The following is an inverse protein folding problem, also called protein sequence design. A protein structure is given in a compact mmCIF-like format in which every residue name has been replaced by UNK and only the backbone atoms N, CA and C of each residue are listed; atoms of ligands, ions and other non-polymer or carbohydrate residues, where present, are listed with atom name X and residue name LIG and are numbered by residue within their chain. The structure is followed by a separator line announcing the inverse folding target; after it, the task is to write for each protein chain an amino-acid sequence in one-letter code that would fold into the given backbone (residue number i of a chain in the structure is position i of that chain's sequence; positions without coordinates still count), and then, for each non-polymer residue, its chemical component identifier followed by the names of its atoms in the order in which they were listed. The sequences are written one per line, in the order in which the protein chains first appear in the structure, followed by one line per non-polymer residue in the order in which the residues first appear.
data_IF_472145517963
#
_entry.id   IF_472145517963
#
_cell.length_a   1.000
_cell.length_b   1.000
_cell.length_c   1.000
_cell.angle_alpha   90.00
_cell.angle_beta   90.00
_cell.angle_gamma   90.00
#
_symmetry.space_group_name_H-M   'P 1'
#
loop_
_entity.id
_entity.type
_entity.pdbx_description
1 polymer ?
#
# COMPACT_ATOMS: atom_id res chain seq x y z
N UNK A 1 14.31 3.15 -26.32
CA UNK A 1 14.51 3.30 -25.16
C UNK A 1 13.33 2.87 -24.17
N UNK A 2 13.38 1.63 -23.87
CA UNK A 2 12.22 0.91 -23.28
C UNK A 2 12.12 1.70 -21.15
N UNK A 3 11.21 1.79 -20.60
CA UNK A 3 11.47 2.63 -19.20
C UNK A 3 12.43 2.39 -18.75
N UNK A 4 12.90 3.03 -18.29
CA UNK A 4 14.67 3.14 -17.31
C UNK A 4 13.90 2.39 -16.22
N UNK A 5 14.59 1.45 -16.36
CA UNK A 5 14.63 0.62 -14.68
C UNK A 5 15.54 1.54 -13.73
N UNK A 6 14.47 1.67 -12.93
CA UNK A 6 15.63 2.22 -11.42
C UNK A 6 16.19 1.46 -10.24
N UNK A 7 16.94 1.45 -10.33
CA UNK A 7 17.81 0.85 -9.44
C UNK A 7 17.85 1.65 -7.92
N UNK A 8 17.12 1.29 -6.89
CA UNK A 8 17.69 2.16 -5.77
C UNK A 8 17.80 0.70 -4.89
N UNK A 9 18.62 1.70 -3.83
CA UNK A 9 19.44 0.99 -2.96
C UNK A 9 18.90 1.29 -2.02
N UNK A 10 17.76 0.79 -1.52
CA UNK A 10 17.28 0.77 0.01
C UNK A 10 17.23 -0.25 0.94
N UNK A 11 17.62 0.43 2.01
CA UNK A 11 18.04 -0.41 3.66
C UNK A 11 19.29 -1.45 3.01
N UNK A 12 20.07 -1.39 2.19
CA UNK A 12 21.31 -2.27 1.37
C UNK A 12 21.06 -3.43 0.44
N UNK A 13 19.57 -2.67 0.37
CA UNK A 13 18.98 -4.37 -0.74
C UNK A 13 18.39 -3.15 -1.89
N UNK A 14 19.50 -3.85 -3.53
CA UNK A 14 18.87 -3.56 -4.82
C UNK A 14 17.19 -3.79 -4.86
N UNK A 15 16.91 -3.00 -5.15
CA UNK A 15 15.80 -2.53 -5.52
C UNK A 15 15.47 -2.81 -7.22
N UNK A 16 14.64 -3.04 -8.02
CA UNK A 16 14.47 -3.04 -9.17
C UNK A 16 12.76 -2.68 -9.03
N UNK A 17 12.94 -1.84 -10.25
CA UNK A 17 11.47 -0.60 -10.08
C UNK A 17 11.08 -0.59 -11.53
N UNK A 18 9.57 -0.82 -11.68
CA UNK A 18 9.21 -0.41 -13.03
C UNK A 18 8.48 1.50 -13.10
N UNK A 19 8.74 2.12 -14.04
CA UNK A 19 8.11 3.55 -14.21
C UNK A 19 7.16 3.35 -14.91
N UNK A 20 6.06 3.91 -14.09
CA UNK A 20 4.74 4.15 -14.53
C UNK A 20 4.33 5.80 -14.02
N UNK A 21 4.34 6.22 -15.35
CA UNK A 21 4.17 7.50 -15.19
C UNK A 21 5.72 8.17 -14.31
N UNK A 22 5.19 9.11 -13.60
CA UNK A 22 6.23 9.92 -12.73
C UNK A 22 6.59 8.94 -11.44
N UNK A 23 6.20 7.33 -11.26
CA UNK A 23 5.89 6.62 -10.22
C UNK A 23 6.92 5.03 -10.31
N UNK A 24 7.89 5.09 -9.45
CA UNK A 24 8.39 4.22 -9.81
C UNK A 24 8.18 3.00 -8.87
N UNK A 25 7.76 2.01 -9.32
CA UNK A 25 6.84 0.33 -8.51
C UNK A 25 7.88 -0.42 -8.13
N UNK A 26 8.28 -1.04 -6.75
CA UNK A 26 9.23 -1.40 -6.81
C UNK A 26 8.90 -2.93 -7.38
N UNK A 27 9.58 -3.59 -7.82
CA UNK A 27 9.25 -4.95 -8.78
C UNK A 27 9.93 -6.47 -7.01
N UNK A 28 9.17 -6.65 -6.61
CA UNK A 28 9.04 -7.24 -5.50
C UNK A 28 8.35 -8.62 -5.11
N UNK A 29 8.95 -9.68 -4.49
CA UNK A 29 8.25 -10.59 -4.06
C UNK A 29 7.79 -10.15 -2.72
N UNK A 30 7.10 -11.17 -2.23
CA UNK A 30 6.14 -10.57 -0.60
C UNK A 30 7.78 -11.32 0.37
N UNK A 31 8.39 -12.29 0.02
CA UNK A 31 9.73 -12.33 0.89
C UNK A 31 10.45 -11.43 0.80
N UNK A 32 10.95 -10.38 0.01
CA UNK A 32 11.25 -9.57 -0.50
C UNK A 32 11.12 -8.00 0.52
N UNK A 33 9.84 -8.06 0.50
CA UNK A 33 9.45 -7.33 1.02
C UNK A 33 9.19 -7.01 2.82
N UNK A 34 9.56 -8.50 3.43
CA UNK A 34 9.24 -9.00 4.51
C UNK A 34 10.88 -8.38 4.35
N UNK A 35 11.82 -8.71 3.96
CA UNK A 35 13.08 -8.77 4.08
C UNK A 35 13.28 -6.98 5.01
N UNK A 36 12.85 -6.43 3.69
CA UNK A 36 12.87 -4.68 4.10
C UNK A 36 12.18 -4.72 4.99
N UNK A 37 10.93 -4.72 5.56
CA UNK A 37 10.53 -4.23 7.02
C UNK A 37 11.61 -5.03 8.03
N UNK A 38 11.77 -6.04 8.02
CA UNK A 38 12.91 -6.78 9.13
C UNK A 38 13.64 -5.97 9.05
N UNK A 39 14.61 -5.67 7.93
CA UNK A 39 15.47 -4.48 7.89
C UNK A 39 15.81 -3.29 8.58
N UNK A 40 14.32 -2.74 8.32
CA UNK A 40 14.20 -1.58 8.79
C UNK A 40 13.54 -1.25 9.96
N UNK A 41 13.09 -2.73 10.70
CA UNK A 41 12.83 -2.21 12.10
C UNK A 41 14.00 -2.58 13.13
N UNK A 42 15.09 -3.62 12.61
CA UNK A 42 15.93 -3.73 13.11
C UNK A 42 16.99 -2.22 12.97
N UNK A 43 17.24 -1.67 11.86
CA UNK A 43 18.04 -0.90 11.98
C UNK A 43 17.93 0.67 12.27
N UNK A 44 16.58 0.64 12.61
CA UNK A 44 15.39 2.00 13.36
C UNK A 44 15.34 2.87 12.03
N UNK A 45 15.16 2.22 10.55
CA UNK A 45 15.59 3.09 9.40
C UNK A 45 13.64 3.17 9.02
N UNK A 46 13.48 4.49 8.78
CA UNK A 46 12.62 4.89 8.17
C UNK A 46 12.20 4.26 6.65
N UNK A 47 10.49 3.71 6.97
CA UNK A 47 10.40 2.48 5.17
C UNK A 47 8.84 3.19 5.80
N UNK A 48 8.51 4.27 4.08
CA UNK A 48 6.98 4.13 4.35
C UNK A 48 6.88 3.54 3.32
N UNK A 49 5.35 2.46 2.78
CA UNK A 49 5.34 1.99 2.04
C UNK A 49 4.15 2.63 1.64
N UNK A 50 3.42 2.47 0.26
CA UNK A 50 2.11 2.61 0.08
C UNK A 50 1.88 1.31 -1.24
N UNK A 51 0.45 0.92 -1.00
CA UNK A 51 -0.12 -0.39 -1.79
C UNK A 51 -1.08 0.40 -2.68
N UNK A 52 -0.33 0.32 -4.20
CA UNK A 52 -0.32 1.35 -5.17
C UNK A 52 -1.64 0.13 -6.22
N UNK A 53 -2.75 0.86 -6.46
CA UNK A 53 -3.48 0.14 -7.73
C UNK A 53 -3.49 1.22 -8.93
N UNK A 54 -3.95 0.34 -9.95
CA UNK A 54 -4.33 1.83 -10.96
C UNK A 54 -5.59 3.28 -10.66
N UNK A 55 -6.15 3.04 -9.84
CA UNK A 55 -7.28 4.34 -9.10
C UNK A 55 -5.68 5.14 -8.59
N UNK A 56 -5.20 4.43 -7.42
CA UNK A 56 -4.04 5.74 -6.92
C UNK A 56 -3.65 6.02 -8.03
N UNK A 57 -2.47 5.54 -8.73
CA UNK A 57 -1.92 5.92 -9.70
C UNK A 57 -2.53 7.12 -10.43
N UNK A 58 -4.14 6.82 -10.64
CA UNK A 58 -4.64 7.59 -11.87
C UNK A 58 -4.96 8.88 -10.67
N UNK A 59 -5.48 8.70 -9.71
CA UNK A 59 -5.27 10.12 -8.85
C UNK A 59 -4.32 10.73 -8.50
N UNK A 60 -3.28 10.48 -8.29
CA UNK A 60 -1.68 10.63 -8.36
C UNK A 60 -0.94 11.72 -9.33
N UNK A 61 -1.93 10.78 -10.63
CA UNK A 61 -2.12 11.75 -11.95
C UNK A 61 -2.54 13.19 -12.23
N UNK A 62 -3.54 12.89 -11.40
CA UNK A 62 -4.61 13.96 -11.45
C UNK A 62 -4.17 15.19 -10.21
N UNK A 63 -3.89 14.52 -9.41
CA UNK A 63 -3.12 15.66 -7.97
C UNK A 63 -1.57 15.49 -8.08
N UNK A 64 -1.53 16.74 -8.63
CA UNK A 64 -0.05 17.41 -8.09
C UNK A 64 0.53 17.03 -6.88
N UNK A 65 -0.50 16.95 -5.94
CA UNK A 65 0.14 17.31 -4.43
C UNK A 65 0.37 15.14 -3.88
N UNK A 66 -0.79 14.81 -4.20
CA UNK A 66 -0.60 13.90 -3.96
C UNK A 66 0.79 12.70 -4.84
N UNK A 67 0.88 13.09 -6.13
CA UNK A 67 1.84 12.50 -6.91
C UNK A 67 2.85 13.02 -5.85
N UNK A 68 3.35 14.14 -5.48
CA UNK A 68 4.81 14.20 -4.63
C UNK A 68 4.66 13.55 -3.13
N UNK A 69 3.38 13.22 -2.89
CA UNK A 69 3.57 12.58 -1.46
C UNK A 69 3.48 11.06 -2.14
N UNK A 70 3.23 10.52 -2.95
CA UNK A 70 3.66 8.96 -3.15
C UNK A 70 5.20 9.33 -3.63
N UNK A 71 5.61 10.00 -4.04
CA UNK A 71 7.56 9.53 -4.78
C UNK A 71 7.97 9.69 -3.42
N UNK A 72 7.61 10.21 -2.34
CA UNK A 72 8.40 10.16 -1.07
C UNK A 72 8.65 8.86 -0.55
N UNK A 73 7.63 7.90 -0.88
CA UNK A 73 7.32 6.46 -0.16
C UNK A 73 7.96 5.40 -0.99
N UNK A 74 8.05 4.31 -0.97
CA UNK A 74 8.29 2.45 -1.12
C UNK A 74 6.77 2.31 -1.96
N UNK A 75 6.86 2.43 -3.07
CA UNK A 75 5.40 1.86 -3.77
C UNK A 75 5.41 0.42 -4.25
N UNK A 76 4.44 -0.28 -3.98
CA UNK A 76 4.25 -1.70 -4.28
C UNK A 76 2.84 -1.75 -4.73
N UNK A 77 3.02 -2.69 -6.07
CA UNK A 77 1.97 -2.86 -6.67
C UNK A 77 0.86 -3.53 -6.32
N UNK A 78 -0.54 -3.48 -6.39
CA UNK A 78 -1.42 -3.96 -6.12
C UNK A 78 -2.57 -4.14 -7.43
N UNK A 79 -3.60 -5.41 -7.99
CA UNK A 79 -4.35 -5.75 -8.72
C UNK A 79 -4.06 -5.76 -10.16
N UNK A 80 -4.48 -6.12 -11.05
CA UNK A 80 -4.75 -6.61 -12.16
C UNK A 80 -4.51 -5.35 -13.08
N UNK A 81 -4.68 -3.93 -12.80
CA UNK A 81 -4.08 -2.74 -13.78
C UNK A 81 -3.05 -2.48 -13.50
N UNK A 82 -2.30 -2.63 -12.31
CA UNK A 82 -0.85 -2.56 -12.05
C UNK A 82 -0.03 -3.85 -12.95
N UNK A 83 -0.21 -5.13 -13.33
CA UNK A 83 0.03 -6.13 -14.16
C UNK A 83 -0.34 -5.92 -15.36
N UNK A 84 -1.42 -5.31 -15.77
CA UNK A 84 -1.53 -4.58 -17.39
C UNK A 84 -0.50 -3.90 -17.72
N UNK A 85 -0.22 -2.59 -16.68
CA UNK A 85 0.92 -1.11 -16.65
C UNK A 85 2.09 -1.94 -16.92
N UNK A 86 2.33 -3.05 -16.04
CA UNK A 86 3.85 -3.65 -16.48
C UNK A 86 4.43 -4.20 -17.64
N UNK A 87 2.77 -4.75 -17.89
CA UNK A 87 3.20 -5.57 -19.35
C UNK A 87 3.06 -4.64 -20.58
N UNK A 88 2.25 -4.00 -20.51
CA UNK A 88 1.80 -2.77 -21.50
C UNK A 88 3.37 -1.88 -21.22
N UNK A 89 4.67 -2.09 -20.30
CA UNK A 89 5.63 -0.97 -20.94
C UNK A 89 6.72 -1.61 -20.11
N UNK A 90 6.63 -2.97 -20.04
CA UNK A 90 8.07 -3.76 -19.86
C UNK A 90 7.76 -4.90 -20.32
N UNK A 91 6.50 -5.20 -21.33
CA UNK A 91 6.42 -6.40 -21.98
C UNK A 91 6.17 -8.10 -20.54
N UNK A 92 6.88 -7.50 -19.22
CA UNK A 92 7.18 -8.38 -18.19
C UNK A 92 5.86 -7.83 -17.20
N UNK A 93 5.10 -9.40 -16.47
CA UNK A 93 4.15 -8.73 -15.38
C UNK A 93 5.26 -8.53 -14.30
N UNK A 94 4.39 -7.83 -12.98
CA UNK A 94 5.51 -7.87 -11.84
C UNK A 94 5.53 -9.06 -11.43
N UNK A 95 6.55 -9.51 -10.55
CA UNK A 95 6.80 -10.47 -9.86
C UNK A 95 5.76 -11.30 -9.07
N UNK A 96 5.16 -10.57 -8.16
CA UNK A 96 4.01 -10.75 -7.39
C UNK A 96 3.11 -9.79 -7.27
N UNK A 97 1.72 -9.89 -7.11
CA UNK A 97 0.84 -8.98 -6.66
C UNK A 97 0.53 -8.54 -4.45
N UNK A 98 0.84 -7.79 -4.74
CA UNK A 98 1.32 -7.23 -3.47
C UNK A 98 0.07 -6.30 -2.63
N UNK A 99 -0.75 -7.12 -2.58
CA UNK A 99 -2.06 -6.15 -2.15
C UNK A 99 -1.80 -6.76 -0.54
N UNK A 100 -2.47 -5.43 0.17
CA UNK A 100 -2.42 -5.75 1.30
C UNK A 100 -3.07 -6.44 2.24
N UNK A 101 -4.13 -6.89 1.67
CA UNK A 101 -4.94 -7.92 2.39
C UNK A 101 -3.88 -9.35 2.35
N UNK A 102 -3.05 -9.46 1.41
CA UNK A 102 -2.18 -10.80 1.52
C UNK A 102 -0.75 -10.17 1.74
N UNK A 103 -0.34 -9.41 1.56
CA UNK A 103 0.78 -8.99 2.09
C UNK A 103 1.18 -8.69 3.67
N UNK A 104 0.40 -8.17 3.89
CA UNK A 104 0.66 -7.84 5.88
C UNK A 104 0.24 -9.05 6.51
N UNK A 105 -0.92 -10.32 6.02
CA UNK A 105 -0.53 -11.47 6.69
C UNK A 105 0.45 -12.08 7.18
N UNK A 106 1.28 -12.00 5.09
CA UNK A 106 2.36 -12.38 5.30
C UNK A 106 3.33 -12.12 6.06
N UNK A 107 3.74 -10.94 6.17
CA UNK A 107 4.60 -10.20 6.93
C UNK A 107 4.26 -10.60 8.34
N UNK A 108 3.53 -10.68 8.61
CA UNK A 108 2.99 -10.90 10.24
C UNK A 108 3.22 -12.41 10.45
N UNK A 109 3.15 -13.42 9.56
CA UNK A 109 3.15 -14.72 9.47
C UNK A 109 4.38 -14.81 9.76
N UNK A 110 5.50 -14.65 8.69
CA UNK A 110 6.94 -15.22 8.58
C UNK A 110 7.70 -14.15 8.99
N UNK A 111 7.50 -12.65 9.37
CA UNK A 111 8.72 -11.97 9.74
C UNK A 111 9.50 -12.76 10.89
N UNK A 112 10.90 -12.64 11.25
CA UNK A 112 11.83 -13.10 11.76
C UNK A 112 11.67 -13.03 13.31
N UNK A 113 11.40 -11.72 13.90
CA UNK A 113 11.35 -10.92 14.52
C UNK A 113 9.24 -10.57 15.51
N UNK A 114 9.26 -10.37 16.53
CA UNK A 114 8.27 -9.70 17.21
C UNK A 114 8.17 -8.41 16.80
N UNK A 115 6.98 -8.32 16.50
CA UNK A 115 6.77 -6.51 16.51
C UNK A 115 5.34 -5.90 17.27
N UNK A 116 6.04 -4.55 17.88
CA UNK A 116 5.19 -4.01 18.27
C UNK A 116 4.31 -2.78 17.10
N UNK A 117 2.81 -3.55 17.08
CA UNK A 117 2.29 -3.08 16.19
C UNK A 117 1.37 -1.85 16.96
N UNK A 118 0.79 -0.76 15.87
CA UNK A 118 0.01 0.07 16.18
C UNK A 118 -0.81 0.31 14.95
N UNK A 119 -2.02 0.26 14.62
CA UNK A 119 -3.23 0.68 14.00
C UNK A 119 -4.17 1.99 14.28
N UNK A 120 -3.91 2.87 12.95
CA UNK A 120 -4.99 4.13 13.04
C UNK A 120 -5.46 3.55 11.83
N UNK A 121 -6.68 3.69 12.00
CA UNK A 121 -7.45 3.72 10.67
C UNK A 121 -8.94 3.17 10.61
N UNK A 122 -9.86 3.34 9.84
CA UNK A 122 -10.84 2.33 9.63
C UNK A 122 -12.58 3.13 11.07
N UNK A 123 -12.82 2.51 11.51
CA UNK A 123 -14.24 3.16 12.38
C UNK A 123 -13.35 1.90 13.39
N UNK A 124 -13.93 2.93 14.71
CA UNK A 124 -13.94 2.30 16.18
C UNK A 124 -13.97 0.51 16.47
N UNK A 125 -14.55 0.19 15.76
CA UNK A 125 -15.24 -1.15 15.73
C UNK A 125 -14.00 -1.74 14.88
N UNK A 126 -14.25 -1.78 13.75
CA UNK A 126 -13.69 -2.66 12.70
C UNK A 126 -11.80 -2.19 13.44
N UNK A 127 -11.09 -1.12 13.91
CA UNK A 127 -9.98 -1.01 14.28
C UNK A 127 -9.76 -1.81 15.39
N UNK A 128 -10.57 -2.03 16.34
CA UNK A 128 -10.55 -2.75 17.55
C UNK A 128 -10.70 -4.36 17.05
N UNK A 129 -11.78 -4.74 16.35
CA UNK A 129 -11.87 -6.11 15.78
C UNK A 129 -10.83 -6.79 15.18
N UNK A 130 -9.67 -5.55 14.14
CA UNK A 130 -8.61 -5.77 13.58
C UNK A 130 -7.71 -6.42 14.76
N UNK A 131 -7.48 -5.90 15.96
CA UNK A 131 -6.97 -5.82 16.60
C UNK A 131 -6.58 -7.52 17.33
N UNK A 132 -7.73 -7.70 17.57
CA UNK A 132 -8.30 -9.06 18.41
C UNK A 132 -7.92 -10.01 17.30
N UNK A 133 -8.20 -9.80 16.09
CA UNK A 133 -8.10 -11.14 14.90
C UNK A 133 -6.02 -11.22 15.33
N UNK A 134 -5.52 -9.81 14.97
CA UNK A 134 -3.80 -9.73 15.11
C UNK A 134 -3.67 -10.50 16.12
N UNK A 135 -4.23 -10.26 17.31
CA UNK A 135 -3.32 -10.86 18.45
C UNK A 135 -4.22 -12.23 18.71
N UNK A 136 -5.07 -12.82 18.45
CA UNK A 136 -5.20 -14.08 18.17
C UNK A 136 -4.43 -14.73 16.83
N UNK A 137 -4.20 -14.38 15.71
CA UNK A 137 -3.87 -14.87 14.40
C UNK A 137 -2.63 -15.06 14.67
N UNK A 138 -1.89 -13.85 15.38
CA UNK A 138 -0.30 -13.96 15.24
C UNK A 138 0.19 -13.64 16.49
N UNK A 139 0.60 -14.64 17.67
CA UNK A 139 0.53 -14.45 18.52
C UNK A 139 1.90 -13.84 19.44
N UNK A 140 3.14 -14.09 18.36
CA UNK A 140 4.35 -13.56 18.76
C UNK A 140 3.90 -11.84 18.33
N UNK A 141 3.40 -11.38 17.68
CA UNK A 141 3.38 -9.94 18.21
C UNK A 141 2.89 -9.23 18.83
N UNK A 142 2.81 -8.18 19.11
CA UNK A 142 1.67 -6.98 20.51
C UNK A 142 1.18 -6.26 19.40
N UNK A 143 -0.14 -6.08 19.56
CA UNK A 143 -1.00 -4.42 19.18
C UNK A 143 -0.91 -3.39 20.21
N UNK A 144 0.07 -2.42 20.39
CA UNK A 144 0.54 -1.33 21.50
C UNK A 144 -0.48 -1.07 21.33
N UNK A 145 -1.42 -0.43 20.55
CA UNK A 145 -2.70 0.68 20.32
C UNK A 145 -3.01 0.74 19.22
N UNK A 146 -4.30 1.16 19.30
CA UNK A 146 -4.91 1.99 17.88
C UNK A 146 -5.86 2.78 18.27
N UNK A 147 -6.08 3.29 17.41
CA UNK A 147 -7.11 4.40 17.13
C UNK A 147 -8.05 4.65 15.75
N UNK A 148 -9.14 4.60 16.01
CA UNK A 148 -9.90 5.38 14.32
C UNK A 148 -9.16 6.07 13.87
N UNK A 149 -10.12 6.13 12.08
CA UNK A 149 -9.71 7.23 11.39
C UNK A 149 -10.50 8.78 11.24
N UNK A 150 -10.67 8.96 12.32
CA UNK A 150 -12.05 9.79 12.41
C UNK A 150 -11.27 10.94 13.71
N UNK A 151 -10.32 11.48 12.77
CA UNK A 151 -9.83 12.34 14.16
C UNK A 151 -9.72 14.40 13.66
N UNK A 152 -9.83 15.33 14.40
CA UNK A 152 -9.99 16.67 13.65
C UNK A 152 -8.19 16.93 13.86
N UNK A 153 -7.98 18.13 13.10
CA UNK A 153 -6.70 18.21 12.34
C UNK A 153 -5.85 18.83 13.94
N UNK A 154 -6.39 19.41 14.56
CA UNK A 154 -5.97 19.78 15.77
C UNK A 154 -5.79 18.58 17.02
N UNK A 155 -6.09 17.68 16.67
CA UNK A 155 -5.71 15.77 17.52
C UNK A 155 -4.09 15.66 16.93
N UNK A 156 -3.66 16.00 15.74
CA UNK A 156 -2.61 15.31 14.81
C UNK A 156 -1.69 15.12 15.69
N UNK A 157 -1.12 16.78 16.41
CA UNK A 157 0.25 16.46 17.51
C UNK A 157 -0.09 15.46 18.49
N UNK A 158 -1.31 15.74 18.92
CA UNK A 158 -1.36 14.63 20.41
C UNK A 158 -1.60 12.97 19.81
N UNK A 159 -1.89 12.93 18.81
CA UNK A 159 -2.01 11.61 18.43
C UNK A 159 -0.44 11.07 18.29
N UNK A 160 0.18 11.62 17.09
CA UNK A 160 1.32 11.12 16.67
C UNK A 160 2.10 11.08 18.16
N UNK A 161 2.77 11.78 19.20
CA UNK A 161 2.72 11.72 20.48
C UNK A 161 2.39 10.33 20.96
N UNK A 162 0.94 10.34 20.99
CA UNK A 162 0.29 9.27 22.07
C UNK A 162 0.81 7.41 20.89
N UNK A 163 1.12 8.09 19.55
CA UNK A 163 1.97 6.72 18.98
C UNK A 163 2.99 6.40 19.20
N UNK A 164 3.98 7.42 19.45
CA UNK A 164 4.99 7.45 19.40
C UNK A 164 5.92 6.75 21.02
N UNK A 165 4.31 7.06 22.31
CA UNK A 165 4.47 6.50 23.42
C UNK A 165 4.53 5.45 23.79
N UNK A 166 3.94 4.91 22.57
CA UNK A 166 3.57 3.48 22.55
C UNK A 166 4.98 2.37 22.13
N UNK A 167 6.56 2.95 21.30
CA UNK A 167 7.13 2.93 20.92
C UNK A 167 6.71 1.62 19.66
N UNK A 168 5.99 1.63 18.58
CA UNK A 168 5.69 1.00 17.52
C UNK A 168 7.06 0.33 17.07
N UNK A 169 6.85 -0.31 16.34
CA UNK A 169 8.01 -0.97 15.43
C UNK A 169 7.05 -0.98 13.96
N UNK A 170 5.73 -0.82 13.68
CA UNK A 170 4.94 -1.03 12.94
C UNK A 170 3.78 0.24 12.70
N UNK A 171 3.48 0.83 11.82
CA UNK A 171 2.23 1.70 11.63
C UNK A 171 1.20 1.09 10.20
N UNK A 172 0.01 0.77 10.58
CA UNK A 172 -0.51 0.20 9.64
C UNK A 172 -1.65 1.60 9.36
N UNK A 173 -1.81 2.28 8.43
CA UNK A 173 -2.81 3.03 8.24
C UNK A 173 -3.88 2.51 7.40
N UNK A 174 -5.13 2.79 7.80
CA UNK A 174 -6.45 2.22 7.51
C UNK A 174 -7.02 3.39 6.78
N UNK A 175 -6.53 4.39 6.42
CA UNK A 175 -7.34 5.77 5.97
C UNK A 175 -8.01 5.83 4.33
N UNK A 176 -7.52 4.86 3.82
CA UNK A 176 -8.12 5.08 2.38
C UNK A 176 -7.31 5.95 1.71
N UNK A 177 -6.82 5.43 0.60
CA UNK A 177 -6.23 6.77 -0.60
C UNK A 177 -6.95 8.31 -1.37
N UNK A 178 -6.43 9.25 -0.79
CA UNK A 178 -5.04 9.65 -0.34
C UNK A 178 -4.71 9.72 1.18
N UNK A 179 -5.32 9.45 1.99
CA UNK A 179 -4.99 10.34 3.52
C UNK A 179 -4.27 9.84 3.88
N UNK A 180 -4.22 8.01 3.44
CA UNK A 180 -3.21 7.27 4.88
C UNK A 180 -1.75 7.82 4.15
N UNK A 181 -1.61 7.77 2.55
CA UNK A 181 -0.34 8.23 2.32
C UNK A 181 0.22 9.62 2.73
N UNK A 182 -0.80 10.33 2.90
CA UNK A 182 -0.56 12.13 3.14
C UNK A 182 -0.38 12.19 4.66
N UNK A 183 -1.14 11.31 5.27
CA UNK A 183 -1.05 11.23 7.24
C UNK A 183 0.54 11.04 7.30
N UNK A 184 1.03 9.61 6.43
CA UNK A 184 2.60 9.02 6.81
C UNK A 184 3.34 10.24 6.27
N UNK A 185 3.14 10.59 5.15
CA UNK A 185 4.79 11.92 4.61
C UNK A 185 4.35 12.82 5.19
N UNK A 186 3.08 13.77 5.74
CA UNK A 186 3.23 14.66 6.54
C UNK A 186 3.69 15.18 7.99
N UNK A 187 3.11 13.70 8.14
CA UNK A 187 3.70 13.65 9.73
C UNK A 187 5.30 12.74 10.23
N UNK A 188 5.37 12.42 8.94
CA UNK A 188 7.26 11.48 8.96
C UNK A 188 8.14 12.15 10.01
N UNK A 189 8.40 13.30 10.47
CA UNK A 189 9.05 13.97 10.82
C UNK A 189 8.63 13.82 12.42
N UNK A 190 8.01 14.04 12.96
CA UNK A 190 7.04 13.89 13.94
C UNK A 190 6.45 12.47 14.66
N UNK A 191 6.58 11.16 14.00
CA UNK A 191 6.21 10.21 13.93
C UNK A 191 7.72 9.16 14.18
N UNK A 192 8.03 8.14 15.14
CA UNK A 192 9.12 7.61 15.37
C UNK A 192 9.23 6.37 15.18
N UNK A 193 8.13 5.99 14.63
CA UNK A 193 8.01 4.62 14.29
C UNK A 193 8.54 3.94 12.68
N UNK A 194 9.53 3.35 13.19
CA UNK A 194 10.58 2.94 11.70
C UNK A 194 9.96 2.26 10.55
N UNK A 195 8.45 1.82 10.37
CA UNK A 195 8.44 1.36 9.61
C UNK A 195 6.38 1.62 8.97
N UNK A 196 6.21 2.48 8.20
CA UNK A 196 4.91 3.39 8.38
C UNK A 196 3.78 2.43 7.14
N UNK A 197 3.03 1.64 6.96
CA UNK A 197 2.71 1.16 5.96
C UNK A 197 1.24 1.60 5.49
N UNK A 198 0.35 2.50 4.14
CA UNK A 198 -1.20 2.33 4.14
C UNK A 198 -1.66 0.94 3.63
N UNK A 199 -2.30 0.84 4.60
CA UNK A 199 -3.21 -1.06 3.77
C UNK A 199 -4.70 -0.76 3.49
N UNK A 200 -4.94 0.50 3.42
CA UNK A 200 -6.22 0.79 2.24
C UNK A 200 -7.60 -0.03 3.73
N UNK A 201 -8.32 -1.07 3.16
CA UNK A 201 -9.32 -1.38 3.34
C UNK A 201 -9.11 -2.60 4.35
N UNK A 202 -7.93 -2.86 4.66
CA UNK A 202 -7.09 -3.95 5.29
C UNK A 202 -8.17 -4.65 6.54
N UNK A 203 -8.24 -3.55 7.60
CA UNK A 203 -9.09 -3.80 8.65
C UNK A 203 -10.30 -3.87 8.88
N UNK A 204 -11.12 -3.80 7.58
CA UNK A 204 -12.01 -3.94 7.14
C UNK A 204 -12.53 -5.28 6.85
N UNK A 205 -11.55 -6.11 6.16
CA UNK A 205 -11.29 -7.75 6.26
C UNK A 205 -11.36 -8.22 7.22
N UNK A 206 -10.18 -7.63 7.91
CA UNK A 206 -9.53 -8.59 9.41
C UNK A 206 -10.93 -8.36 10.58
N UNK A 207 -11.54 -7.62 10.31
CA UNK A 207 -13.32 -7.41 11.34
C UNK A 207 -13.94 -8.04 11.31
N UNK A 208 -14.03 -8.40 9.61
CA UNK A 208 -14.86 -9.29 8.93
C UNK A 208 -16.45 -8.76 8.25
N UNK A 209 -16.05 -7.14 8.43
CA UNK A 209 -16.97 -6.15 7.63
C UNK A 209 -17.30 -6.43 6.22
N UNK A 210 -16.37 -6.85 5.90
CA UNK A 210 -16.33 -7.10 4.39
C UNK A 210 -15.64 -8.35 3.78
N UNK A 211 -16.70 -9.09 3.23
CA UNK A 211 -16.26 -10.39 2.68
C UNK A 211 -15.26 -10.64 1.62
N UNK A 212 -14.01 -11.35 1.82
CA UNK A 212 -13.48 -11.81 0.53
C UNK A 212 -13.62 -13.03 -0.53
N UNK A 213 -12.89 -12.57 -1.34
CA UNK A 213 -14.04 -13.13 -2.53
C UNK A 213 -13.44 -14.82 -2.31
N UNK A 214 -14.05 -15.56 -2.93
CA UNK A 214 -13.75 -17.23 -3.01
C UNK A 214 -12.34 -17.04 -3.38
N UNK A 215 -11.97 -18.03 -3.28
CA UNK A 215 -10.45 -18.64 -3.86
C UNK A 215 -10.73 -18.79 -5.22
N UNK A 216 -11.36 -19.36 -5.74
CA UNK A 216 -11.57 -19.35 -7.44
C UNK A 216 -11.39 -17.90 -7.86
N UNK A 217 -12.40 -16.72 -7.69
CA UNK A 217 -11.99 -15.10 -7.91
C UNK A 217 -10.60 -14.86 -7.85
N UNK A 218 -9.85 -15.65 -6.90
CA UNK A 218 -8.91 -14.79 -6.39
C UNK A 218 -7.71 -15.62 -7.11
N UNK A 219 -7.97 -16.37 -7.86
CA UNK A 219 -6.65 -17.63 -8.56
C UNK A 219 -7.08 -16.74 -10.05
N UNK A 220 -8.39 -16.50 -10.46
CA UNK A 220 -8.90 -15.93 -11.44
C UNK A 220 -8.42 -14.87 -11.91
N UNK A 221 -7.77 -13.89 -10.95
CA UNK A 221 -7.46 -12.65 -10.88
C UNK A 221 -9.21 -11.54 -11.15
N UNK A 222 -10.19 -12.21 -10.25
CA UNK A 222 -11.38 -11.50 -10.77
C UNK A 222 -12.07 -11.12 -9.43
N UNK A 223 -11.37 -10.75 -8.26
CA UNK A 223 -11.61 -10.18 -7.04
C UNK A 223 -12.15 -8.81 -7.11
N UNK A 224 -11.65 -8.14 -8.22
CA UNK A 224 -12.37 -6.90 -8.38
C UNK A 224 -14.25 -6.73 -8.66
N UNK A 225 -13.58 -8.00 -9.80
CA UNK A 225 -15.50 -7.61 -9.98
C UNK A 225 -16.53 -8.67 -8.82
N UNK A 226 -15.78 -9.26 -7.98
CA UNK A 226 -16.49 -9.50 -6.81
C UNK A 226 -17.12 -8.42 -5.98
N UNK A 227 -15.93 -7.66 -5.71
CA UNK A 227 -15.75 -6.64 -4.98
C UNK A 227 -17.06 -5.27 -5.34
N UNK A 228 -17.31 -5.44 -6.89
CA UNK A 228 -17.58 -4.77 -7.70
C UNK A 228 -19.27 -5.28 -7.57
N UNK A 229 -20.01 -6.00 -7.16
CA UNK A 229 -20.93 -6.89 -6.72
C UNK A 229 -21.13 -6.59 -5.60
N UNK A 230 -20.34 -6.35 -4.41
CA UNK A 230 -20.62 -6.36 -3.21
C UNK A 230 -20.78 -4.61 -3.16
N UNK A 231 -19.86 -3.75 -3.39
CA UNK A 231 -20.34 -2.48 -3.17
C UNK A 231 -20.03 -1.17 -4.70
N UNK A 232 -21.36 -1.42 -5.42
CA UNK A 232 -21.63 -1.18 -7.27
C UNK A 232 -21.38 0.11 -7.11
N UNK A 233 -22.04 0.72 -6.52
CA UNK A 233 -21.74 2.34 -6.03
C UNK A 233 -20.65 3.14 -6.33
N UNK A 234 -19.72 2.61 -5.00
CA UNK A 234 -18.56 3.09 -4.76
C UNK A 234 -17.62 2.39 -5.69
N UNK A 235 -17.56 1.50 -5.88
CA UNK A 235 -16.43 0.83 -7.08
C UNK A 235 -16.62 0.72 -8.61
N UNK A 236 -18.10 1.13 -9.16
CA UNK A 236 -17.96 1.18 -10.36
C UNK A 236 -16.87 1.86 -11.03
N UNK A 237 -16.92 3.54 -10.47
CA UNK A 237 -16.16 4.64 -11.07
C UNK A 237 -14.88 4.28 -11.03
N UNK A 238 -14.49 3.68 -10.53
CA UNK A 238 -12.78 3.12 -10.13
C UNK A 238 -12.69 2.11 -10.68
N UNK A 239 -13.68 0.61 -10.58
CA UNK A 239 -12.86 -0.36 -11.66
C UNK A 239 -13.40 -0.18 -13.39
N UNK A 240 -14.65 0.04 -13.81
CA UNK A 240 -15.57 0.10 -15.09
C UNK A 240 -15.25 1.41 -16.12
N UNK A 241 -14.59 2.92 -15.10
CA UNK A 241 -14.21 4.16 -15.72
C UNK A 241 -12.51 3.76 -15.22
N UNK A 242 -12.35 3.79 -14.12
CA UNK A 242 -10.99 4.37 -13.69
C UNK A 242 -9.49 3.37 -14.70
N UNK A 243 -10.02 1.85 -14.39
CA UNK A 243 -9.18 0.85 -15.05
C UNK A 243 -8.79 1.38 -16.58
N UNK A 244 -9.77 1.85 -17.56
CA UNK A 244 -9.92 1.99 -19.05
C UNK A 244 -9.30 3.69 -19.23
N UNK A 245 -9.63 4.04 -18.19
CA UNK A 245 -8.84 5.93 -18.35
C UNK A 245 -7.21 5.56 -18.02
N UNK A 246 -7.25 4.53 -16.92
CA UNK A 246 -5.40 4.27 -16.48
C UNK A 246 -4.74 4.11 -17.65
N UNK A 247 -5.28 2.97 -18.28
CA UNK A 247 -4.56 2.29 -19.29
C UNK A 247 -4.92 3.36 -20.38
N UNK A 248 -5.42 3.86 -20.96
CA UNK A 248 -4.95 5.06 -21.68
C UNK A 248 -4.28 6.36 -21.73
N UNK A 249 -3.83 6.89 -20.29
CA UNK A 249 -2.89 7.46 -19.89
C UNK A 249 -1.73 7.17 -20.11
N UNK A 250 -1.78 5.87 -19.93
CA UNK A 250 -0.17 4.97 -19.97
C UNK A 250 -0.13 5.13 -21.49
N UNK A 251 -0.89 4.51 -22.57
CA UNK A 251 -1.20 4.53 -23.72
C UNK A 251 -0.01 6.13 -24.27
N UNK A 252 -0.40 7.03 -23.81
CA UNK A 252 -0.26 8.19 -24.06
C UNK A 252 1.41 8.55 -24.04
N UNK A 253 1.30 7.76 -22.73
CA UNK A 253 3.10 7.89 -22.01
C UNK A 253 4.11 7.40 -22.75
N UNK A 254 4.10 5.56 -23.12
CA UNK A 254 3.83 5.05 -24.22
C UNK A 254 4.82 5.53 -25.64
N UNK A 255 3.48 6.50 -26.60
CA UNK A 255 3.41 7.12 -27.52
C UNK A 255 4.50 8.52 -27.74
N UNK A 256 4.23 8.92 -26.51
CA UNK A 256 4.89 10.04 -26.46
C UNK A 256 6.83 9.86 -26.04
N UNK A 257 7.01 8.62 -25.63
CA UNK A 257 8.38 8.18 -25.61
C UNK A 257 8.81 7.83 -26.52
N UNK A 258 8.12 7.28 -27.52
CA UNK A 258 8.80 6.58 -28.83
C UNK A 258 8.77 7.81 -29.76
N UNK A 259 8.00 9.45 -29.63
CA UNK A 259 8.12 10.25 -30.75
C UNK A 259 9.95 10.96 -30.37
N UNK A 260 10.40 11.13 -29.20
CA UNK A 260 11.41 11.76 -28.88
C UNK A 260 12.98 10.84 -29.35
N UNK A 261 12.18 9.49 -29.87
CA UNK A 261 13.78 9.23 -30.58
C UNK A 261 13.84 9.03 -31.92
N UNK A 262 13.75 10.03 -32.88
CA UNK A 262 13.57 10.00 -34.47
C UNK A 262 14.27 11.69 -34.43
#
# INVERSE_FOLDING_TARGET
MLARDFESELLGCRIEATAIGPFAIGRLRSRDAIQLVEAAVQKRQNLDIAICNAHTLLSAMDDPRYAATLQKMTLLNDGIGMSLASKLLREEPFPENLNGTDLIPRILANIGIPLRIYLLGAKEEQVRLAKEHIETAYPKHQVVGYRDGYFASDELDSLCQGINETKPDLLLVAMGNPRQETFIVENRSALAVPVAIGVGALFDFMSGAVVRAPKIFQAAGLEWLFRLLQEPRRLFRRYVIGIPRFLFALMKIRFSRSGVSR
#
